data_IF_765124949578
#
_entry.id   IF_765124949578
#
_cell.length_a   1.000
_cell.length_b   1.000
_cell.length_c   1.000
_cell.angle_alpha   90.00
_cell.angle_beta   90.00
_cell.angle_gamma   90.00
#
_symmetry.space_group_name_H-M   'P 1'
#
loop_
_entity.id
_entity.type
_entity.pdbx_description
1 polymer ?
#
# COMPACT_ATOMS: atom_id res chain seq x y z
N UNK A 1 40.33 42.84 30.48
CA UNK A 1 40.62 42.37 29.35
C UNK A 1 41.53 40.83 29.97
N UNK A 2 40.44 39.92 30.44
CA UNK A 2 41.08 38.41 31.32
C UNK A 2 40.18 37.46 31.28
N UNK A 3 39.02 37.72 30.40
CA UNK A 3 37.86 36.79 30.63
C UNK A 3 37.50 35.97 29.25
N UNK A 4 38.32 36.22 28.34
CA UNK A 4 38.01 35.73 26.75
C UNK A 4 39.13 34.52 26.53
N UNK A 5 39.59 33.73 27.34
CA UNK A 5 40.23 32.85 27.26
C UNK A 5 39.82 31.68 27.71
N UNK A 6 38.99 31.32 27.83
CA UNK A 6 38.28 30.07 29.07
C UNK A 6 37.03 29.30 27.72
N UNK A 7 36.69 29.93 26.70
CA UNK A 7 35.50 29.10 25.89
C UNK A 7 36.37 28.69 24.30
N UNK A 8 37.61 28.31 24.42
CA UNK A 8 37.73 27.50 23.20
C UNK A 8 38.46 25.92 23.16
N UNK A 9 38.16 25.70 23.90
CA UNK A 9 38.67 24.18 24.50
C UNK A 9 37.95 23.35 24.41
N UNK A 10 36.62 22.98 24.75
CA UNK A 10 35.48 22.01 24.30
C UNK A 10 34.98 22.23 23.28
N UNK A 11 35.13 23.17 22.50
CA UNK A 11 34.97 22.12 20.98
C UNK A 11 35.26 21.71 19.99
N UNK A 12 36.15 20.99 20.45
CA UNK A 12 36.91 19.71 19.67
C UNK A 12 37.01 18.52 19.73
N UNK A 13 36.31 18.26 20.40
CA UNK A 13 36.14 16.82 20.99
C UNK A 13 34.92 16.37 20.16
N UNK A 14 33.99 16.40 19.83
CA UNK A 14 32.88 16.02 18.93
C UNK A 14 33.16 15.70 17.25
N UNK A 15 34.19 16.00 17.14
CA UNK A 15 34.32 15.47 15.85
C UNK A 15 34.93 13.81 15.53
N UNK A 16 34.82 12.97 16.44
CA UNK A 16 35.02 11.48 16.27
C UNK A 16 34.22 11.42 14.72
N UNK A 17 35.15 10.76 13.73
CA UNK A 17 34.03 10.57 12.22
C UNK A 17 33.52 9.49 12.32
N UNK A 18 31.98 9.30 12.41
CA UNK A 18 31.05 7.79 12.89
C UNK A 18 31.58 7.57 11.20
N UNK A 19 32.31 7.44 10.81
CA UNK A 19 32.92 6.36 10.29
C UNK A 19 32.78 5.33 10.48
N UNK A 20 31.81 4.55 11.09
CA UNK A 20 31.10 3.20 10.64
C UNK A 20 30.53 3.40 9.30
N UNK A 21 31.56 2.80 8.17
CA UNK A 21 31.49 2.27 7.09
C UNK A 21 30.85 0.83 7.51
N UNK A 22 29.41 1.21 7.09
CA UNK A 22 28.51 -0.34 6.96
C UNK A 22 29.47 -0.68 5.86
N UNK A 23 30.10 -1.51 5.85
CA UNK A 23 31.11 -2.51 5.36
C UNK A 23 29.69 -3.44 4.50
N UNK A 24 29.12 -2.69 3.38
CA UNK A 24 28.33 -3.59 1.93
C UNK A 24 28.71 -4.33 1.71
N UNK A 25 29.07 -6.03 2.27
CA UNK A 25 29.66 -6.87 1.98
C UNK A 25 29.09 -7.13 0.65
N UNK A 26 30.29 -6.93 0.09
CA UNK A 26 30.20 -7.07 -1.74
C UNK A 26 28.78 -8.19 -1.97
N UNK A 27 27.96 -8.30 -2.66
CA UNK A 27 27.41 -9.22 -2.86
C UNK A 27 27.95 -10.59 -3.59
N UNK A 28 28.16 -11.47 -2.48
CA UNK A 28 29.04 -12.39 -2.99
C UNK A 28 28.51 -13.16 -4.40
N UNK A 29 29.38 -13.48 -5.65
CA UNK A 29 28.31 -14.07 -6.50
C UNK A 29 27.43 -14.76 -6.47
N UNK A 30 26.62 -15.30 -7.13
CA UNK A 30 25.67 -16.30 -6.77
C UNK A 30 26.31 -17.38 -7.30
N UNK A 31 27.03 -19.06 -7.05
CA UNK A 31 27.25 -19.73 -8.03
C UNK A 31 26.67 -19.93 -9.23
N UNK A 32 27.03 -20.72 -10.31
CA UNK A 32 26.33 -20.64 -11.88
C UNK A 32 25.30 -21.77 -11.25
N UNK A 33 25.87 -23.05 -10.56
CA UNK A 33 25.08 -24.03 -10.35
C UNK A 33 23.90 -23.53 -9.31
N UNK A 34 23.70 -22.73 -8.24
CA UNK A 34 22.41 -21.91 -7.54
C UNK A 34 22.07 -21.21 -8.36
N UNK A 35 22.55 -20.88 -9.11
CA UNK A 35 21.43 -19.67 -10.10
C UNK A 35 20.74 -20.36 -10.84
N UNK A 36 21.41 -21.37 -11.55
CA UNK A 36 20.83 -22.34 -12.22
C UNK A 36 19.94 -23.06 -11.63
N UNK A 37 19.86 -23.74 -10.46
CA UNK A 37 18.49 -24.23 -9.49
C UNK A 37 17.38 -23.22 -9.45
N UNK A 38 17.89 -22.01 -9.43
CA UNK A 38 17.23 -20.66 -8.95
C UNK A 38 16.33 -20.51 -10.11
N UNK A 39 16.58 -20.41 -11.58
CA UNK A 39 15.94 -20.32 -12.49
C UNK A 39 15.36 -21.46 -13.00
N UNK A 40 15.67 -22.66 -12.21
CA UNK A 40 14.44 -24.14 -12.44
C UNK A 40 13.26 -23.56 -11.62
N UNK A 41 13.79 -22.98 -10.83
CA UNK A 41 12.81 -22.84 -9.01
C UNK A 41 11.74 -21.79 -10.13
N UNK A 42 12.06 -20.90 -10.50
CA UNK A 42 11.29 -19.74 -11.18
C UNK A 42 10.45 -20.26 -12.31
N UNK A 43 11.01 -21.04 -13.13
CA UNK A 43 10.29 -21.64 -13.95
C UNK A 43 9.48 -22.82 -13.63
N UNK A 44 8.91 -23.81 -13.12
CA UNK A 44 8.30 -24.57 -12.40
C UNK A 44 7.35 -23.82 -11.65
N UNK A 45 7.62 -23.03 -10.98
CA UNK A 45 6.49 -22.03 -10.20
C UNK A 45 5.85 -21.29 -10.96
N UNK A 46 6.61 -20.67 -11.91
CA UNK A 46 5.68 -19.70 -13.05
C UNK A 46 5.46 -18.61 -12.63
N UNK A 47 6.41 -17.88 -12.02
CA UNK A 47 7.15 -17.00 -10.79
C UNK A 47 6.63 -15.74 -11.45
N UNK A 48 7.34 -15.69 -12.76
CA UNK A 48 7.29 -14.19 -13.40
C UNK A 48 5.39 -14.36 -14.30
N UNK A 49 4.77 -15.14 -14.41
CA UNK A 49 3.32 -15.14 -14.70
C UNK A 49 2.53 -15.15 -13.78
N UNK A 50 2.63 -15.46 -12.38
CA UNK A 50 1.81 -15.31 -10.74
C UNK A 50 2.64 -13.59 -10.83
N UNK A 51 3.44 -13.31 -10.75
CA UNK A 51 3.78 -11.90 -10.73
C UNK A 51 3.12 -10.86 -11.62
N UNK A 52 2.76 -11.34 -12.72
CA UNK A 52 2.21 -10.38 -13.48
C UNK A 52 0.62 -11.22 -13.45
N UNK A 53 -0.03 -11.43 -13.00
CA UNK A 53 -1.06 -12.03 -12.68
C UNK A 53 -1.74 -11.16 -11.28
N UNK A 54 -0.81 -11.09 -10.51
CA UNK A 54 -1.14 -10.44 -8.91
C UNK A 54 -1.61 -9.00 -9.35
N UNK A 55 0.01 -8.43 -10.32
CA UNK A 55 0.16 -7.53 -10.36
C UNK A 55 -0.83 -6.80 -10.89
N UNK A 56 -2.16 -7.20 -12.16
CA UNK A 56 -2.92 -6.85 -12.89
C UNK A 56 -3.96 -7.04 -11.69
N UNK A 57 -4.58 -7.89 -10.80
CA UNK A 57 -5.32 -7.93 -9.99
C UNK A 57 -5.10 -6.64 -9.33
N UNK A 58 -4.06 -6.11 -8.84
CA UNK A 58 -3.83 -5.25 -7.61
C UNK A 58 -4.73 -4.04 -8.52
N UNK A 59 -3.80 -3.84 -9.94
CA UNK A 59 -4.48 -2.97 -10.80
C UNK A 59 -5.53 -2.47 -10.70
N UNK A 60 -6.32 -3.80 -11.32
CA UNK A 60 -8.14 -3.79 -11.60
C UNK A 60 -8.44 -3.31 -9.73
N UNK A 61 -8.59 -3.76 -9.15
CA UNK A 61 -9.15 -3.59 -7.61
C UNK A 61 -8.88 -1.96 -7.55
N UNK A 62 -7.65 -1.49 -7.18
CA UNK A 62 -7.05 0.26 -7.10
C UNK A 62 -7.58 0.41 -8.62
N UNK A 63 -8.10 0.49 -9.55
CA UNK A 63 -8.87 1.12 -10.47
C UNK A 63 -10.04 0.90 -10.01
N UNK A 64 -10.98 -0.06 -9.50
CA UNK A 64 -12.54 0.16 -9.40
C UNK A 64 -12.59 0.60 -8.02
N UNK A 65 -11.50 0.88 -7.21
CA UNK A 65 -11.42 1.90 -5.80
C UNK A 65 -12.16 3.43 -6.45
N UNK A 66 -10.81 3.83 -7.03
CA UNK A 66 -10.97 4.84 -7.87
C UNK A 66 -11.83 5.47 -8.42
N UNK A 67 -12.23 4.53 -9.45
CA UNK A 67 -13.59 4.52 -10.41
C UNK A 67 -14.86 5.10 -9.21
N UNK A 68 -15.05 4.44 -8.61
CA UNK A 68 -15.83 4.58 -7.23
C UNK A 68 -15.90 6.18 -6.32
N UNK A 69 -14.59 5.95 -6.08
CA UNK A 69 -14.22 7.74 -5.45
C UNK A 69 -14.54 8.70 -6.77
N UNK A 70 -14.42 8.87 -7.50
CA UNK A 70 -14.58 9.87 -8.79
C UNK A 70 -15.85 10.00 -9.08
N UNK A 71 -16.30 8.54 -9.41
CA UNK A 71 -18.11 9.08 -9.94
C UNK A 71 -18.75 9.24 -8.58
N UNK A 72 -18.88 9.41 -7.25
CA UNK A 72 -19.07 10.08 -6.47
C UNK A 72 -18.83 11.55 -6.39
N UNK A 73 -17.64 11.88 -6.62
CA UNK A 73 -17.44 13.21 -6.91
C UNK A 73 -18.31 14.06 -8.08
N UNK A 74 -18.62 13.64 -9.02
CA UNK A 74 -18.82 14.36 -10.79
C UNK A 74 -20.23 14.36 -10.33
N UNK A 75 -20.93 13.99 -9.68
CA UNK A 75 -22.46 15.00 -9.32
C UNK A 75 -22.32 16.03 -8.95
N UNK A 76 -21.21 16.49 -8.07
CA UNK A 76 -20.86 18.17 -7.75
C UNK A 76 -21.13 18.93 -9.00
N UNK A 77 -19.47 18.40 -9.76
CA UNK A 77 -19.65 19.38 -10.96
C UNK A 77 -20.66 19.30 -12.11
N UNK A 78 -21.83 18.56 -12.26
CA UNK A 78 -22.92 18.46 -12.72
C UNK A 78 -24.17 19.11 -12.24
N UNK A 79 -23.67 19.38 -10.87
CA UNK A 79 -25.17 20.24 -10.00
C UNK A 79 -25.24 21.63 -11.02
N UNK A 80 -24.15 22.44 -11.55
CA UNK A 80 -24.35 23.85 -12.27
C UNK A 80 -25.05 23.36 -13.64
N UNK A 81 -25.59 22.63 -14.23
CA UNK A 81 -26.14 22.40 -15.02
C UNK A 81 -27.63 22.35 -15.15
N UNK A 82 -28.55 22.96 -16.09
CA UNK A 82 -29.87 22.88 -15.44
C UNK A 82 -30.25 21.38 -16.15
N UNK A 83 -30.06 19.84 -15.46
CA UNK A 83 -30.22 18.91 -16.15
C UNK A 83 -31.70 18.40 -15.46
N UNK A 84 -32.67 17.57 -15.83
CA UNK A 84 -33.72 16.80 -15.67
C UNK A 84 -32.91 15.87 -14.96
N UNK A 85 -33.73 15.23 -13.59
CA UNK A 85 -33.17 14.17 -13.16
C UNK A 85 -32.64 12.78 -14.27
N UNK A 86 -33.84 12.59 -15.04
CA UNK A 86 -33.30 11.50 -16.18
C UNK A 86 -31.84 11.45 -16.78
N UNK A 87 -32.00 13.03 -17.19
CA UNK A 87 -30.03 13.24 -17.99
C UNK A 87 -29.37 13.16 -16.80
N UNK A 88 -29.39 13.74 -15.55
CA UNK A 88 -28.27 13.75 -14.30
C UNK A 88 -28.13 11.48 -14.47
N UNK A 89 -28.81 10.88 -14.53
CA UNK A 89 -28.90 9.67 -13.90
C UNK A 89 -28.53 9.12 -15.17
N UNK A 90 -28.46 9.68 -16.76
CA UNK A 90 -27.13 9.22 -17.76
C UNK A 90 -26.14 9.79 -18.02
N UNK A 91 -26.07 10.96 -17.56
CA UNK A 91 -24.88 11.43 -17.32
C UNK A 91 -23.98 11.04 -16.61
N UNK A 92 -24.32 10.36 -15.28
CA UNK A 92 -23.49 9.29 -14.72
C UNK A 92 -23.38 8.22 -14.62
N UNK A 93 -23.80 7.71 -15.34
CA UNK A 93 -23.95 6.43 -15.98
C UNK A 93 -22.96 6.62 -16.95
N UNK A 94 -23.15 6.93 -17.92
CA UNK A 94 -22.02 7.68 -18.83
C UNK A 94 -20.75 8.18 -18.64
N UNK A 95 -20.49 8.71 -18.08
CA UNK A 95 -19.36 9.06 -17.21
C UNK A 95 -19.22 7.90 -16.35
N UNK A 96 -19.39 7.42 -15.87
CA UNK A 96 -18.85 6.39 -14.98
C UNK A 96 -18.25 5.19 -15.64
N UNK A 97 -18.78 4.96 -16.77
CA UNK A 97 -18.53 4.09 -17.62
C UNK A 97 -17.19 4.85 -18.35
N UNK A 98 -17.21 5.86 -18.71
CA UNK A 98 -16.14 5.99 -19.50
C UNK A 98 -15.25 6.23 -18.47
N UNK A 99 -14.83 6.58 -17.04
CA UNK A 99 -13.55 6.51 -16.10
C UNK A 99 -13.52 4.94 -16.23
N UNK A 100 -14.29 4.33 -15.59
CA UNK A 100 -14.25 2.93 -15.56
C UNK A 100 -13.13 2.30 -16.80
N UNK A 101 -13.48 2.70 -18.09
CA UNK A 101 -13.07 2.37 -19.08
C UNK A 101 -11.54 2.63 -19.38
N UNK A 102 -11.12 3.95 -19.35
CA UNK A 102 -10.09 4.95 -18.89
C UNK A 102 -8.99 4.04 -18.06
N UNK A 103 -9.31 4.51 -16.77
CA UNK A 103 -8.70 3.49 -15.99
C UNK A 103 -8.05 2.25 -16.05
N UNK A 104 -9.20 1.19 -16.68
CA UNK A 104 -8.43 -0.44 -17.02
C UNK A 104 -7.68 0.03 -18.19
N UNK A 105 -7.64 0.56 -19.13
CA UNK A 105 -6.82 0.80 -20.43
C UNK A 105 -5.74 0.93 -19.69
N UNK A 106 -5.42 2.64 -18.75
CA UNK A 106 -4.39 2.70 -18.06
C UNK A 106 -3.82 1.40 -17.09
N UNK A 107 -4.43 1.02 -16.14
CA UNK A 107 -3.83 0.24 -15.51
C UNK A 107 -3.39 -1.01 -16.33
N UNK A 108 -4.04 -1.95 -17.53
CA UNK A 108 -3.01 -2.51 -18.49
C UNK A 108 -2.15 -2.18 -19.52
N UNK A 109 -1.76 -0.91 -19.29
CA UNK A 109 -0.61 -0.32 -20.40
C UNK A 109 0.46 -0.01 -18.69
N UNK A 110 0.27 -0.20 -17.66
CA UNK A 110 1.04 0.12 -16.68
C UNK A 110 1.76 -1.24 -16.60
N UNK A 111 0.73 -2.12 -16.29
CA UNK A 111 0.83 -3.64 -16.37
C UNK A 111 1.98 -4.25 -17.61
N UNK A 112 1.42 -3.62 -18.91
CA UNK A 112 2.36 -4.37 -19.80
C UNK A 112 3.53 -3.12 -20.06
N UNK A 113 4.13 -2.33 -19.40
CA UNK A 113 5.42 -1.59 -19.17
C UNK A 113 6.55 -2.07 -18.10
N UNK A 114 5.79 -3.05 -17.72
CA UNK A 114 6.51 -3.79 -16.56
C UNK A 114 7.48 -4.87 -17.62
N UNK A 115 8.97 -4.69 -17.19
CA UNK A 115 9.61 -5.28 -17.53
C UNK A 115 9.78 -6.80 -16.82
N UNK A 116 9.05 -7.67 -16.91
CA UNK A 116 9.15 -9.19 -15.80
C UNK A 116 10.35 -9.52 -15.96
N UNK A 117 11.25 -10.13 -17.11
CA UNK A 117 12.53 -10.51 -16.92
C UNK A 117 13.87 -10.12 -16.10
N UNK A 118 13.80 -8.65 -16.02
CA UNK A 118 14.27 -7.39 -15.28
C UNK A 118 13.79 -7.80 -14.03
N UNK A 119 12.72 -7.93 -13.47
CA UNK A 119 12.08 -8.22 -12.06
C UNK A 119 12.41 -9.35 -11.58
N UNK A 120 12.68 -10.40 -12.50
CA UNK A 120 12.91 -11.55 -11.92
C UNK A 120 14.29 -11.37 -11.68
N UNK A 121 15.61 -11.32 -12.52
CA UNK A 121 16.51 -10.97 -12.48
C UNK A 121 17.13 -9.91 -11.29
N UNK A 122 16.36 -8.91 -11.18
CA UNK A 122 16.65 -7.89 -9.86
C UNK A 122 16.13 -7.83 -8.34
N UNK A 123 14.77 -9.08 -8.58
CA UNK A 123 14.57 -8.97 -7.43
C UNK A 123 14.37 -10.37 -6.79
N UNK A 124 13.65 -11.83 -7.55
CA UNK A 124 13.28 -12.90 -7.65
C UNK A 124 14.56 -13.33 -7.45
N UNK A 125 15.78 -13.78 -8.24
CA UNK A 125 17.11 -14.10 -8.27
C UNK A 125 17.66 -13.98 -7.05
N UNK A 126 17.91 -12.55 -6.45
CA UNK A 126 18.68 -12.14 -5.29
C UNK A 126 18.10 -12.53 -3.68
N UNK A 127 16.61 -12.66 -4.04
CA UNK A 127 16.04 -13.48 -3.01
C UNK A 127 15.87 -15.03 -2.44
N UNK A 128 15.62 -15.49 -3.65
CA UNK A 128 15.95 -17.22 -3.74
C UNK A 128 17.32 -17.60 -3.19
N UNK A 129 18.43 -16.02 -3.52
CA UNK A 129 19.43 -16.71 -3.18
C UNK A 129 19.91 -16.14 -1.55
N UNK A 130 19.47 -15.55 -1.50
CA UNK A 130 19.31 -14.96 0.09
C UNK A 130 18.81 -15.98 0.97
N UNK A 131 17.43 -16.47 0.43
CA UNK A 131 16.56 -17.19 1.22
C UNK A 131 16.75 -19.17 1.66
N UNK A 132 17.25 -19.61 0.35
CA UNK A 132 17.37 -20.75 0.07
C UNK A 132 18.80 -21.41 -0.31
N UNK A 133 19.14 -22.19 0.35
CA UNK A 133 20.22 -23.54 0.04
C UNK A 133 19.99 -24.37 -1.14
N UNK A 134 21.35 -24.76 -2.02
CA UNK A 134 20.69 -25.40 -3.19
C UNK A 134 20.67 -26.57 -2.64
N UNK A 135 20.23 -27.14 -1.48
CA UNK A 135 20.00 -28.66 -1.82
C UNK A 135 17.85 -28.33 -1.29
N UNK A 136 18.10 -27.05 -0.87
CA UNK A 136 16.24 -26.87 -0.68
C UNK A 136 15.71 -26.46 -1.63
N UNK A 137 16.36 -25.91 -2.76
CA UNK A 137 16.25 -25.54 -3.92
C UNK A 137 15.74 -26.89 -4.81
N UNK A 138 16.47 -27.73 -4.76
CA UNK A 138 16.92 -29.42 -5.67
C UNK A 138 15.43 -29.72 -4.62
N UNK A 139 14.64 -29.73 -3.61
CA UNK A 139 13.86 -30.27 -2.75
C UNK A 139 12.28 -29.35 -3.32
N UNK A 140 12.54 -28.38 -3.57
CA UNK A 140 11.74 -27.61 -4.04
C UNK A 140 11.21 -28.08 -5.04
N UNK A 141 12.17 -27.92 -6.06
CA UNK A 141 11.83 -28.11 -7.76
C UNK A 141 11.59 -29.47 -7.77
N UNK A 142 12.16 -30.76 -6.88
CA UNK A 142 11.14 -32.24 -7.06
C UNK A 142 9.86 -32.31 -6.51
N UNK A 143 9.76 -31.15 -5.05
CA UNK A 143 7.99 -31.10 -5.10
C UNK A 143 7.04 -30.49 -6.55
N UNK A 144 7.60 -29.42 -6.70
CA UNK A 144 6.63 -28.31 -7.97
C UNK A 144 6.85 -29.19 -9.00
N UNK A 145 7.84 -30.45 -9.45
CA UNK A 145 7.37 -30.79 -10.36
C UNK A 145 6.80 -32.48 -10.21
N UNK A 146 5.77 -32.64 -9.15
CA UNK A 146 4.64 -33.43 -8.85
C UNK A 146 3.15 -32.72 -9.11
N UNK A 147 2.47 -33.58 -9.41
CA UNK A 147 1.06 -33.49 -9.52
C UNK A 147 0.46 -32.46 -8.87
N UNK A 148 0.40 -32.81 -7.45
CA UNK A 148 0.23 -32.26 -6.04
C UNK A 148 1.17 -30.45 -6.41
N UNK A 149 2.06 -30.68 -6.40
CA UNK A 149 2.82 -29.37 -6.55
C UNK A 149 2.60 -27.98 -7.35
N UNK A 150 2.17 -28.89 -9.20
CA UNK A 150 1.86 -27.58 -10.02
C UNK A 150 0.29 -27.32 -9.39
N UNK A 151 -0.36 -28.46 -9.05
CA UNK A 151 -1.86 -28.26 -8.82
C UNK A 151 -1.24 -27.04 -7.50
N UNK A 152 -0.47 -27.21 -6.50
CA UNK A 152 -0.31 -25.55 -5.34
C UNK A 152 -0.12 -24.62 -6.42
N UNK A 153 0.77 -24.54 -7.61
CA UNK A 153 1.26 -23.39 -7.89
C UNK A 153 -0.06 -22.73 -8.87
N UNK A 154 -1.16 -23.42 -9.06
CA UNK A 154 -2.32 -22.95 -9.82
C UNK A 154 -3.77 -22.38 -9.05
N UNK A 155 -3.61 -23.43 -7.68
CA UNK A 155 -4.24 -22.78 -6.51
C UNK A 155 -4.13 -21.57 -5.39
N UNK A 156 -2.24 -21.59 -5.40
CA UNK A 156 -2.22 -20.82 -4.12
C UNK A 156 -2.86 -19.88 -4.29
N UNK A 157 -2.44 -18.81 -5.72
CA UNK A 157 -3.07 -17.83 -5.72
C UNK A 157 -4.48 -17.29 -5.81
N UNK A 158 -5.24 -18.23 -6.26
CA UNK A 158 -6.85 -18.45 -6.30
C UNK A 158 -7.42 -18.67 -4.83
N UNK A 159 -6.99 -19.56 -4.18
CA UNK A 159 -6.90 -19.72 -2.73
C UNK A 159 -6.64 -18.74 -1.91
N UNK A 160 -5.71 -17.77 -1.89
CA UNK A 160 -5.18 -16.43 -1.21
C UNK A 160 -6.15 -15.06 -1.58
N UNK A 161 -7.14 -15.24 -2.57
CA UNK A 161 -7.72 -14.41 -3.43
C UNK A 161 -9.35 -14.41 -2.93
N UNK A 162 -9.15 -16.07 -2.75
CA UNK A 162 -10.84 -16.02 -2.06
C UNK A 162 -10.70 -15.90 -0.30
N UNK A 163 -9.96 -15.99 0.10
CA UNK A 163 -9.60 -16.30 1.49
C UNK A 163 -9.37 -14.64 1.80
N UNK A 164 -9.15 -13.93 0.76
CA UNK A 164 -8.91 -12.41 1.22
C UNK A 164 -10.34 -11.45 1.17
N UNK A 165 -11.02 -12.28 0.41
CA UNK A 165 -12.52 -11.72 -0.22
C UNK A 165 -13.37 -12.20 1.05
N UNK A 166 -12.98 -13.12 1.54
CA UNK A 166 -14.15 -13.59 2.84
C UNK A 166 -13.70 -13.14 3.70
N UNK A 167 -12.93 -13.02 4.09
CA UNK A 167 -11.88 -12.53 5.04
C UNK A 167 -12.78 -10.86 5.40
N UNK A 168 -12.50 -10.52 4.12
CA UNK A 168 -13.35 -9.20 4.50
C UNK A 168 -14.37 -9.36 4.09
N UNK A 169 -15.54 -10.12 3.76
CA UNK A 169 -16.81 -9.58 3.88
C UNK A 169 -17.00 -10.66 5.48
N UNK A 170 -16.32 -11.06 6.23
CA UNK A 170 -16.80 -11.03 7.87
C UNK A 170 -16.52 -10.39 8.44
N UNK A 171 -15.45 -9.74 8.37
CA UNK A 171 -14.95 -8.52 8.81
C UNK A 171 -15.78 -7.56 8.71
N UNK A 172 -16.46 -7.13 7.65
CA UNK A 172 -17.34 -5.70 6.96
C UNK A 172 -17.88 -5.76 8.63
N UNK A 173 -18.95 -6.01 8.54
CA UNK A 173 -19.70 -5.57 9.46
C UNK A 173 -18.95 -5.59 10.71
N UNK A 174 -18.32 -6.10 11.43
CA UNK A 174 -17.61 -5.32 12.73
C UNK A 174 -16.98 -4.13 12.31
N UNK A 175 -16.59 -3.69 11.23
CA UNK A 175 -15.58 -2.77 11.01
C UNK A 175 -16.65 -1.76 10.97
N UNK A 176 -18.02 -1.70 10.63
CA UNK A 176 -18.84 -0.66 9.93
C UNK A 176 -19.80 -0.92 11.27
N UNK A 177 -19.48 -1.38 12.47
CA UNK A 177 -20.23 -1.11 13.63
C UNK A 177 -19.54 -0.05 14.39
N UNK A 178 -18.11 -0.79 14.23
CA UNK A 178 -16.79 -0.15 14.93
C UNK A 178 -16.87 1.67 14.42
N UNK A 179 -16.73 2.10 13.21
CA UNK A 179 -16.96 3.40 12.70
C UNK A 179 -17.70 3.72 13.17
N UNK A 180 -19.17 2.94 13.53
CA UNK A 180 -20.94 3.82 13.57
C UNK A 180 -19.97 4.38 15.58
N UNK A 181 -19.54 3.10 16.45
CA UNK A 181 -19.95 3.46 17.19
C UNK A 181 -18.10 4.83 17.66
N UNK A 182 -17.42 4.67 16.83
CA UNK A 182 -16.68 5.81 16.78
C UNK A 182 -17.15 7.01 16.51
N UNK A 183 -17.93 7.22 15.31
CA UNK A 183 -18.44 8.11 15.36
C UNK A 183 -19.54 8.71 16.50
N UNK A 184 -20.28 8.11 17.07
CA UNK A 184 -20.98 8.45 18.08
C UNK A 184 -19.92 9.02 19.11
N UNK A 185 -19.20 8.38 19.27
CA UNK A 185 -18.47 8.64 20.47
C UNK A 185 -17.66 10.66 19.97
N UNK A 186 -17.74 10.57 19.00
CA UNK A 186 -16.61 11.64 18.11
C UNK A 186 -17.92 12.89 18.45
N UNK A 187 -19.32 12.64 18.00
CA UNK A 187 -20.16 13.11 18.21
C UNK A 187 -20.77 14.02 19.44
N UNK A 188 -20.44 12.87 20.28
CA UNK A 188 -20.51 13.17 22.00
C UNK A 188 -19.39 14.04 22.15
N UNK A 189 -17.99 13.75 22.18
CA UNK A 189 -16.84 14.87 22.16
C UNK A 189 -16.90 15.96 21.90
N UNK A 190 -17.66 16.39 20.66
CA UNK A 190 -17.36 17.56 19.58
C UNK A 190 -19.05 18.57 20.98
N UNK A 191 -19.95 17.80 21.16
CA UNK A 191 -20.99 18.46 21.73
C UNK A 191 -20.20 19.22 23.45
N UNK A 192 -19.75 17.86 23.79
CA UNK A 192 -18.89 18.71 25.07
C UNK A 192 -18.11 19.38 24.96
N UNK A 193 -17.15 19.52 23.98
CA UNK A 193 -16.20 20.61 23.49
C UNK A 193 -16.88 21.85 23.47
N UNK A 194 -18.17 22.31 22.54
CA UNK A 194 -19.14 22.82 22.25
C UNK A 194 -19.61 24.13 23.30
N UNK A 195 -19.92 22.74 24.17
CA UNK A 195 -20.43 23.53 25.85
C UNK A 195 -19.40 23.89 26.59
N UNK A 196 -18.64 23.34 26.83
CA UNK A 196 -17.16 24.11 27.48
C UNK A 196 -16.74 25.52 26.38
N UNK A 197 -16.81 25.64 25.50
CA UNK A 197 -16.50 26.95 24.71
C UNK A 197 -17.52 28.01 25.26
N UNK A 198 -19.14 27.74 24.93
CA UNK A 198 -19.93 28.43 25.12
C UNK A 198 -19.94 28.96 26.93
N UNK A 199 -19.23 28.29 28.01
CA UNK A 199 -19.23 28.44 29.27
C UNK A 199 -17.90 29.29 29.41
N UNK A 200 -16.97 29.63 28.65
CA UNK A 200 -16.16 30.01 28.49
C UNK A 200 -16.39 31.51 27.79
N UNK A 201 -17.40 31.53 26.71
CA UNK A 201 -17.72 32.84 26.86
C UNK A 201 -18.67 33.51 26.72
N UNK A 202 -19.61 32.46 28.00
CA UNK A 202 -20.39 33.34 28.58
C UNK A 202 -19.92 33.99 30.38
N UNK A 203 -18.78 33.83 30.46
CA UNK A 203 -18.06 33.98 31.70
C UNK A 203 -17.07 35.32 31.53
N UNK A 204 -18.03 36.20 31.27
CA UNK A 204 -18.15 37.43 31.50
C UNK A 204 -16.77 38.13 32.47
N UNK A 205 -15.64 39.15 32.12
CA UNK A 205 -14.57 39.37 33.25
C UNK A 205 -15.62 40.26 34.27
N UNK A 206 -14.58 39.69 35.38
CA UNK A 206 -15.54 40.96 36.27
C UNK A 206 -14.98 42.12 36.51
N UNK A 207 -16.18 42.96 36.64
CA UNK A 207 -15.65 44.63 36.32
C UNK A 207 -14.80 45.16 36.68
N UNK A 208 -13.71 46.08 36.58
CA UNK A 208 -12.52 46.70 36.88
C UNK A 208 -13.40 46.96 38.64
N UNK A 209 -12.26 46.93 39.74
CA UNK A 209 -12.26 47.92 41.00
C UNK A 209 -12.73 49.18 40.78
N UNK A 210 -13.59 49.58 41.01
CA UNK A 210 -13.80 51.13 40.91
C UNK A 210 -13.21 51.70 41.81
N UNK A 211 -12.15 52.95 41.60
CA UNK A 211 -11.38 53.59 42.24
C UNK A 211 -12.42 54.89 43.10
#
# INVERSE_FOLDING_TARGET
MKFMRGLAIVLALCCVPLAAAAQQKEPIPISPEKLALIKELIGVTDVANTAKLTMSQTMQAMTASLSGMIGKALPEDLAGQNLTPEQMAEAKKTSAAFISREMKLMAENMVKAIDFDALVATVYIPLYDKYYTEQELRDLIAFYKTPTGQKAVIVSPLLAGDASAKTTQFLMPTMMQRIKDAQDLMQKDIQKFTDDLKRIGNSSPAPPPSK
#
